data_IF_593941675745
#
_entry.id   IF_593941675745
#
_cell.length_a   1.000
_cell.length_b   1.000
_cell.length_c   1.000
_cell.angle_alpha   90.00
_cell.angle_beta   90.00
_cell.angle_gamma   90.00
#
_symmetry.space_group_name_H-M   'P 1'
#
loop_
_entity.id
_entity.type
_entity.pdbx_description
1 polymer ?
#
# COMPACT_ATOMS: atom_id res chain seq x y z
N UNK A 1 -5.92 -13.38 41.28
CA UNK A 1 -5.06 -12.10 39.90
C UNK A 1 -5.84 -12.83 38.93
N UNK A 2 -6.56 -11.75 38.51
CA UNK A 2 -7.53 -12.05 37.41
C UNK A 2 -7.00 -12.06 36.38
N UNK A 3 -6.12 -12.96 35.39
CA UNK A 3 -5.73 -12.91 34.01
C UNK A 3 -7.11 -12.49 33.07
N UNK A 4 -6.63 -11.12 32.64
CA UNK A 4 -7.56 -10.25 31.91
C UNK A 4 -7.47 -11.19 31.01
N UNK A 5 -8.35 -11.67 30.27
CA UNK A 5 -9.02 -12.50 28.81
C UNK A 5 -8.84 -11.45 27.61
N UNK A 6 -7.85 -12.29 26.79
CA UNK A 6 -7.33 -11.09 25.90
C UNK A 6 -8.47 -11.14 24.71
N UNK A 7 -8.70 -10.13 24.35
CA UNK A 7 -9.89 -9.16 23.83
C UNK A 7 -10.16 -9.57 22.37
N UNK A 8 -10.53 -9.88 21.83
CA UNK A 8 -10.54 -10.06 20.08
C UNK A 8 -10.37 -9.13 19.87
N UNK A 9 -9.69 -7.98 18.94
CA UNK A 9 -9.85 -6.93 18.28
C UNK A 9 -10.86 -7.46 16.86
N UNK A 10 -12.16 -6.61 16.83
CA UNK A 10 -13.01 -7.63 15.38
C UNK A 10 -12.19 -6.14 14.25
N UNK A 11 -11.29 -5.51 13.90
CA UNK A 11 -10.53 -5.34 13.00
C UNK A 11 -10.04 -5.81 12.27
N UNK A 12 -9.18 -6.97 13.18
CA UNK A 12 -8.60 -8.34 12.56
C UNK A 12 -8.84 -9.68 11.68
N UNK A 13 -10.48 -9.40 11.92
CA UNK A 13 -11.45 -10.72 11.24
C UNK A 13 -12.14 -9.26 9.77
N UNK A 14 -11.76 -10.34 8.75
CA UNK A 14 -12.76 -10.07 7.20
C UNK A 14 -14.64 -10.45 7.92
N UNK A 15 -15.58 -10.38 6.51
CA UNK A 15 -17.02 -10.58 6.80
C UNK A 15 -16.59 -12.24 7.73
N UNK A 16 -16.11 -13.13 6.77
CA UNK A 16 -16.14 -14.73 7.46
C UNK A 16 -15.91 -14.84 8.52
N UNK A 17 -14.52 -14.33 8.86
CA UNK A 17 -13.78 -14.39 10.40
C UNK A 17 -14.80 -13.72 11.37
N UNK A 18 -15.54 -12.91 11.12
CA UNK A 18 -16.90 -12.37 12.01
C UNK A 18 -17.84 -13.53 12.32
N UNK A 19 -18.63 -13.06 11.11
CA UNK A 19 -19.60 -14.75 10.98
C UNK A 19 -19.17 -15.97 11.83
N UNK A 20 -17.54 -16.00 11.80
CA UNK A 20 -17.76 -17.60 12.55
C UNK A 20 -17.26 -17.27 14.39
N UNK A 21 -16.83 -15.64 14.11
CA UNK A 21 -16.77 -15.57 15.42
C UNK A 21 -17.78 -15.11 17.12
N UNK A 22 -18.83 -14.38 15.99
CA UNK A 22 -20.45 -14.73 16.10
C UNK A 22 -21.21 -16.16 16.75
N UNK A 23 -20.92 -16.69 15.39
CA UNK A 23 -21.57 -18.11 15.68
C UNK A 23 -20.53 -19.13 16.88
N UNK A 24 -19.48 -19.36 16.84
CA UNK A 24 -18.56 -20.22 17.59
C UNK A 24 -18.29 -19.91 18.91
N UNK A 25 -18.42 -18.38 19.04
CA UNK A 25 -17.36 -17.64 19.99
C UNK A 25 -18.65 -17.34 20.87
N UNK A 26 -19.68 -16.24 20.40
CA UNK A 26 -20.99 -15.72 21.12
C UNK A 26 -22.21 -16.80 20.73
N UNK A 27 -22.18 -17.63 20.73
CA UNK A 27 -23.23 -19.12 20.09
C UNK A 27 -24.70 -17.35 19.08
N UNK A 28 -24.26 -16.95 18.38
CA UNK A 28 -25.13 -15.97 18.04
C UNK A 28 -25.69 -16.13 16.19
N UNK A 29 -26.27 -15.98 16.08
CA UNK A 29 -26.72 -16.25 14.49
C UNK A 29 -25.90 -15.27 13.43
N UNK A 30 -25.19 -16.07 12.71
CA UNK A 30 -23.91 -14.78 11.47
C UNK A 30 -24.48 -13.43 11.21
N UNK A 31 -25.73 -13.45 10.90
CA UNK A 31 -26.00 -12.30 10.57
C UNK A 31 -25.93 -11.37 11.29
N UNK A 32 -25.89 -11.31 12.65
CA UNK A 32 -25.58 -10.28 14.06
C UNK A 32 -23.98 -9.55 13.28
N UNK A 33 -23.61 -10.80 12.73
CA UNK A 33 -22.25 -10.12 12.39
C UNK A 33 -21.57 -9.05 11.40
N UNK A 34 -22.98 -8.61 10.24
CA UNK A 34 -23.20 -7.72 9.41
C UNK A 34 -23.96 -6.42 9.95
N UNK A 35 -24.35 -6.95 11.18
CA UNK A 35 -24.64 -5.61 11.93
C UNK A 35 -23.68 -4.66 12.79
N UNK A 36 -22.76 -5.48 13.27
CA UNK A 36 -21.65 -4.65 13.89
C UNK A 36 -20.68 -4.05 13.13
N UNK A 37 -20.52 -5.13 11.55
CA UNK A 37 -19.94 -4.50 10.90
C UNK A 37 -20.02 -3.11 9.85
N UNK A 38 -21.44 -3.03 10.02
CA UNK A 38 -21.93 -1.41 9.68
C UNK A 38 -21.39 -0.70 10.85
N UNK A 39 -21.79 -0.16 11.87
CA UNK A 39 -21.18 0.36 12.64
C UNK A 39 -20.02 0.93 12.91
N UNK A 40 -19.27 -0.55 12.75
CA UNK A 40 -17.59 -0.75 12.52
C UNK A 40 -17.20 0.46 11.57
N UNK A 41 -17.70 0.06 10.06
CA UNK A 41 -17.26 0.43 9.14
C UNK A 41 -17.85 1.45 8.54
N UNK A 42 -19.07 1.66 8.56
CA UNK A 42 -20.17 2.83 7.96
C UNK A 42 -19.91 4.05 8.92
N UNK A 43 -19.66 3.40 10.33
CA UNK A 43 -20.75 5.21 10.93
C UNK A 43 -19.03 5.26 12.20
N UNK A 44 -17.93 5.06 11.56
CA UNK A 44 -16.57 4.50 12.23
C UNK A 44 -16.87 4.73 14.35
N UNK A 45 -17.63 3.91 14.86
CA UNK A 45 -18.19 3.47 15.81
C UNK A 45 -17.30 2.65 16.81
N UNK A 46 -16.43 2.50 17.77
CA UNK A 46 -15.68 1.38 18.73
C UNK A 46 -16.36 0.97 19.78
N UNK A 47 -17.43 1.89 20.55
CA UNK A 47 -18.19 1.40 21.04
C UNK A 47 -19.54 0.73 20.99
N UNK A 48 -19.33 -0.59 21.72
CA UNK A 48 -20.52 -1.38 21.36
C UNK A 48 -21.81 -0.91 22.38
N UNK A 49 -21.78 0.12 22.88
CA UNK A 49 -22.72 0.43 23.55
C UNK A 49 -23.39 1.00 22.65
N UNK A 50 -22.87 2.18 21.75
CA UNK A 50 -23.42 3.16 21.12
C UNK A 50 -24.28 2.17 19.30
N UNK A 51 -24.35 1.03 19.58
CA UNK A 51 -24.76 0.40 18.39
C UNK A 51 -26.55 -0.17 18.69
N UNK A 52 -27.26 1.14 18.63
CA UNK A 52 -28.51 1.06 19.42
C UNK A 52 -29.64 -0.34 18.75
N UNK A 53 -29.19 -0.98 17.20
CA UNK A 53 -29.89 -1.86 16.74
C UNK A 53 -29.39 -3.33 17.24
N UNK A 54 -28.34 -3.19 18.33
CA UNK A 54 -28.10 -4.52 19.08
C UNK A 54 -28.44 -4.53 20.57
N UNK A 55 -28.81 -5.61 20.43
CA UNK A 55 -29.54 -5.87 21.68
C UNK A 55 -29.09 -5.97 22.96
N UNK A 56 -29.24 -5.64 24.45
CA UNK A 56 -28.30 -5.52 25.27
C UNK A 56 -27.22 -6.44 25.93
N UNK A 57 -28.12 -7.72 25.61
CA UNK A 57 -27.40 -8.88 26.26
C UNK A 57 -26.40 -9.00 24.87
N UNK A 58 -26.13 -8.41 23.73
CA UNK A 58 -25.37 -9.32 22.49
C UNK A 58 -24.28 -8.19 22.81
N UNK A 59 -24.34 -7.21 23.36
CA UNK A 59 -23.61 -5.42 23.34
C UNK A 59 -22.77 -5.89 24.89
N UNK A 60 -23.32 -7.04 25.58
CA UNK A 60 -22.41 -6.76 27.10
C UNK A 60 -21.88 -8.41 26.49
N UNK A 61 -22.29 -9.45 25.98
CA UNK A 61 -21.01 -10.62 25.25
C UNK A 61 -20.29 -10.14 24.97
N UNK A 62 -20.52 -8.72 23.92
CA UNK A 62 -19.42 -8.17 22.88
C UNK A 62 -18.33 -7.69 23.65
N UNK A 63 -18.44 -6.59 24.75
CA UNK A 63 -18.02 -5.73 25.50
C UNK A 63 -16.91 -7.02 26.79
N UNK A 64 -17.59 -7.82 26.80
CA UNK A 64 -16.67 -8.96 27.32
C UNK A 64 -15.54 -9.43 26.96
N UNK A 65 -15.89 -10.00 25.49
CA UNK A 65 -14.92 -10.76 24.67
C UNK A 65 -14.30 -10.33 23.69
N UNK A 66 -14.85 -8.74 22.94
CA UNK A 66 -13.89 -8.67 21.91
C UNK A 66 -14.39 -6.58 22.31
N UNK A 67 -13.28 -6.34 21.73
CA UNK A 67 -12.89 -4.93 21.12
C UNK A 67 -13.13 -4.04 20.03
N UNK A 68 -12.88 -2.77 19.55
CA UNK A 68 -12.40 -2.46 18.14
C UNK A 68 -11.76 -1.39 18.40
N UNK A 69 -10.33 -1.76 18.07
CA UNK A 69 -9.04 -0.40 18.59
C UNK A 69 -8.73 -0.53 17.17
N UNK A 70 -8.98 0.88 17.06
CA UNK A 70 -7.74 1.20 15.07
C UNK A 70 -6.85 1.67 16.14
N UNK A 71 -5.42 1.73 15.08
CA UNK A 71 -4.41 2.78 15.41
C UNK A 71 -4.64 4.41 15.99
N UNK A 72 -3.36 4.61 16.94
CA UNK A 72 -3.77 6.08 17.56
C UNK A 72 -2.88 6.54 16.53
N UNK A 73 -3.71 8.14 16.20
CA UNK A 73 -2.80 9.04 15.54
C UNK A 73 -2.09 9.71 16.69
N UNK A 74 -0.81 9.40 16.20
CA UNK A 74 0.29 10.59 16.90
C UNK A 74 0.86 11.98 16.34
N UNK A 75 0.42 12.10 15.12
CA UNK A 75 0.55 13.09 14.64
C UNK A 75 -0.22 13.09 12.81
N UNK A 76 -0.66 14.87 13.11
CA UNK A 76 -1.56 14.63 11.48
C UNK A 76 -1.25 15.49 11.06
N UNK A 77 -0.82 15.75 9.60
CA UNK A 77 -0.18 16.75 8.87
C UNK A 77 -0.63 17.34 7.65
N UNK A 78 -1.21 18.09 7.90
CA UNK A 78 -1.65 19.00 6.14
C UNK A 78 -0.84 19.44 5.17
N UNK A 79 -0.77 19.36 3.90
CA UNK A 79 0.13 19.50 2.51
C UNK A 79 -0.98 20.74 2.35
N UNK A 80 -0.46 21.81 1.49
CA UNK A 80 -0.81 22.88 0.67
C UNK A 80 -1.68 22.53 -0.52
N UNK A 81 -1.24 21.15 -0.44
CA UNK A 81 -1.94 20.66 -1.92
C UNK A 81 -3.24 19.82 -1.68
N UNK A 82 -3.72 19.81 -0.25
CA UNK A 82 -4.86 19.00 0.33
C UNK A 82 -4.48 17.94 0.51
N UNK A 83 -2.99 17.12 0.41
CA UNK A 83 -2.59 15.79 0.43
C UNK A 83 -2.75 16.09 2.35
N UNK A 84 -3.14 14.70 2.80
CA UNK A 84 -3.00 14.84 4.58
C UNK A 84 -2.15 13.48 5.00
N UNK A 85 -1.28 13.83 5.89
CA UNK A 85 -0.10 12.31 6.40
C UNK A 85 -0.46 12.43 7.33
N UNK A 86 -1.24 11.16 8.30
CA UNK A 86 -0.80 10.46 9.59
C UNK A 86 0.08 9.69 9.76
N UNK A 87 0.59 9.96 10.80
CA UNK A 87 1.88 9.19 11.78
C UNK A 87 1.00 8.35 12.96
N UNK A 88 1.03 6.84 12.85
CA UNK A 88 -0.01 6.28 13.32
C UNK A 88 0.68 5.46 14.84
N UNK A 89 0.80 5.09 15.67
CA UNK A 89 1.22 4.39 16.82
C UNK A 89 0.45 2.91 16.58
N UNK A 90 1.57 2.66 16.55
CA UNK A 90 1.67 0.56 16.35
C UNK A 90 1.95 0.20 18.02
N UNK A 91 3.35 -0.83 18.14
CA UNK A 91 3.82 -1.32 19.19
C UNK A 91 4.91 -0.57 20.03
N UNK A 92 5.40 -0.85 21.14
CA UNK A 92 6.52 -0.54 21.61
C UNK A 92 7.26 0.59 20.88
N UNK A 93 6.72 2.00 20.72
CA UNK A 93 7.38 2.93 20.06
C UNK A 93 7.29 3.05 18.48
N UNK A 94 7.09 2.11 17.63
CA UNK A 94 6.79 2.16 16.13
C UNK A 94 5.82 2.97 15.84
N UNK A 95 5.83 3.87 14.91
CA UNK A 95 4.69 4.29 14.36
C UNK A 95 4.90 3.90 12.52
N UNK A 96 3.87 4.07 11.56
CA UNK A 96 3.94 4.14 10.24
C UNK A 96 3.11 5.45 9.64
N UNK A 97 2.97 5.27 8.90
CA UNK A 97 2.34 6.67 7.93
C UNK A 97 1.60 6.12 7.09
N UNK A 98 0.58 6.85 6.90
CA UNK A 98 -0.69 7.08 5.63
C UNK A 98 -1.25 7.98 5.15
N UNK A 99 -1.16 8.25 3.88
CA UNK A 99 -1.37 9.23 3.22
C UNK A 99 -2.38 9.54 2.35
N UNK A 100 -3.26 10.52 2.40
CA UNK A 100 -4.62 10.56 2.14
C UNK A 100 -4.16 12.04 0.76
N UNK A 101 -4.66 11.43 -0.61
CA UNK A 101 -4.36 12.20 -2.00
C UNK A 101 -5.64 12.24 -2.37
N UNK A 102 -6.04 13.94 -2.23
CA UNK A 102 -6.97 14.48 -2.93
C UNK A 102 -6.68 14.67 -4.59
N UNK A 103 -7.76 14.39 -5.60
CA UNK A 103 -7.71 14.70 -6.85
C UNK A 103 -9.45 15.28 -7.19
N UNK A 104 -9.38 15.61 -8.11
CA UNK A 104 -10.41 16.07 -8.93
C UNK A 104 -11.63 14.84 -9.00
N UNK A 105 -12.31 14.81 -8.38
CA UNK A 105 -13.55 14.05 -7.95
C UNK A 105 -13.06 12.47 -7.14
N UNK A 106 -11.88 12.24 -6.86
CA UNK A 106 -11.55 10.83 -6.50
C UNK A 106 -10.40 11.17 -4.94
N UNK A 107 -10.67 10.60 -4.38
CA UNK A 107 -9.21 10.52 -3.36
C UNK A 107 -9.02 9.24 -3.14
N UNK A 108 -7.29 9.53 -2.21
CA UNK A 108 -6.40 8.04 -2.58
C UNK A 108 -6.14 7.81 -1.55
N UNK A 109 -6.02 7.13 -0.75
CA UNK A 109 -5.02 6.52 0.48
C UNK A 109 -3.87 5.53 0.14
N UNK A 110 -3.19 6.06 0.66
CA UNK A 110 -2.27 5.08 0.82
C UNK A 110 -1.59 4.31 1.69
N UNK A 111 -1.36 3.29 1.40
CA UNK A 111 -1.50 2.41 2.83
C UNK A 111 -0.23 1.82 3.01
N UNK A 112 -0.10 1.67 4.02
CA UNK A 112 1.51 0.69 4.98
C UNK A 112 1.18 -0.68 5.29
N UNK A 113 2.39 -1.77 4.99
CA UNK A 113 1.58 -3.29 5.21
C UNK A 113 2.68 -3.73 5.88
N UNK A 114 3.89 -3.35 6.61
CA UNK A 114 4.55 -3.52 7.26
C UNK A 114 5.28 -2.28 7.88
N UNK A 115 6.07 -2.55 9.44
CA UNK A 115 6.80 -1.66 9.63
C UNK A 115 8.19 -1.99 9.50
N UNK A 116 8.67 -0.54 8.34
CA UNK A 116 9.74 -0.55 7.72
C UNK A 116 9.51 -1.46 6.50
N UNK A 117 10.53 -1.99 5.93
CA UNK A 117 10.67 -2.87 4.58
C UNK A 117 12.04 -3.74 4.47
N UNK A 118 11.90 -4.53 4.42
CA UNK A 118 12.92 -5.82 4.56
C UNK A 118 13.87 -5.65 2.77
N UNK A 119 12.93 -5.04 1.55
CA UNK A 119 13.55 -5.56 0.36
C UNK A 119 14.86 -4.69 -0.02
N UNK A 120 15.35 -3.86 1.22
CA UNK A 120 16.25 -3.18 0.65
C UNK A 120 16.70 -2.56 -0.87
N UNK A 121 15.28 -1.64 -1.68
CA UNK A 121 15.32 -1.03 -2.27
C UNK A 121 15.96 0.37 -2.13
N UNK A 122 17.26 0.78 -3.24
CA UNK A 122 18.03 1.18 -3.03
C UNK A 122 17.88 3.17 -2.75
N UNK A 123 16.38 3.50 -3.72
CA UNK A 123 15.61 4.38 -4.47
C UNK A 123 14.61 4.67 -2.87
N UNK A 124 14.20 4.00 -1.86
CA UNK A 124 13.32 4.04 -1.14
C UNK A 124 13.59 4.68 0.69
N UNK A 125 13.32 5.60 1.16
CA UNK A 125 13.43 6.04 2.23
C UNK A 125 13.02 5.10 3.48
N UNK A 126 11.85 4.43 3.33
CA UNK A 126 11.46 3.02 4.14
C UNK A 126 12.37 2.36 4.44
N UNK A 127 13.35 1.68 3.08
CA UNK A 127 14.31 1.07 2.97
C UNK A 127 15.62 1.16 4.10
N UNK A 128 16.08 2.37 3.89
CA UNK A 128 17.05 2.85 5.12
C UNK A 128 16.54 2.99 6.93
N UNK A 129 15.33 3.09 6.77
CA UNK A 129 14.93 2.65 8.26
C UNK A 129 14.91 1.08 8.36
N UNK A 130 15.17 0.35 7.72
CA UNK A 130 15.13 -1.05 8.12
C UNK A 130 13.66 -1.65 8.30
N UNK A 131 13.47 -3.33 9.22
CA UNK A 131 12.52 -3.30 9.57
C UNK A 131 12.44 -4.38 10.52
N UNK A 132 11.17 -4.30 10.67
CA UNK A 132 10.86 -4.86 12.46
C UNK A 132 9.48 -5.72 12.41
N UNK A 133 8.49 -5.85 11.89
CA UNK A 133 7.32 -6.97 11.81
C UNK A 133 6.33 -6.23 10.43
N UNK A 134 5.71 -7.55 10.38
CA UNK A 134 4.40 -6.91 9.36
C UNK A 134 3.45 -6.72 10.79
N UNK A 135 2.46 -5.82 10.06
CA UNK A 135 1.43 -4.96 10.35
C UNK A 135 0.09 -6.05 10.78
N UNK A 136 -0.40 -6.48 11.11
CA UNK A 136 -1.98 -6.40 11.58
C UNK A 136 -3.04 -6.38 10.70
N UNK A 137 -4.00 -7.54 10.48
CA UNK A 137 -5.31 -7.23 9.65
C UNK A 137 -5.60 -6.02 10.07
N UNK A 138 -5.78 -5.72 11.56
CA UNK A 138 -7.03 -4.56 12.30
C UNK A 138 -5.55 -2.99 11.69
N UNK A 139 -4.46 -3.41 11.78
CA UNK A 139 -3.34 -2.37 11.75
C UNK A 139 -3.38 -1.34 10.02
N UNK A 140 -3.84 -2.55 9.65
CA UNK A 140 -3.70 -2.21 7.91
C UNK A 140 -4.95 -1.63 7.66
N UNK A 141 -6.19 -2.08 7.97
CA UNK A 141 -8.01 -1.32 8.16
C UNK A 141 -7.97 -0.90 8.60
N UNK A 142 -7.20 -0.43 9.83
CA UNK A 142 -7.27 0.93 10.72
C UNK A 142 -7.08 2.36 10.66
N UNK A 143 -5.83 2.44 9.30
CA UNK A 143 -5.32 2.96 8.46
C UNK A 143 -6.44 3.83 7.62
N UNK A 144 -7.66 2.74 7.06
CA UNK A 144 -8.75 3.31 6.12
C UNK A 144 -9.18 3.92 7.22
N UNK A 145 -9.71 3.07 8.08
CA UNK A 145 -10.52 3.57 9.26
C UNK A 145 -10.55 4.78 9.94
N UNK A 146 -9.46 5.01 9.99
CA UNK A 146 -8.87 6.61 11.00
C UNK A 146 -8.79 7.63 9.02
N UNK A 147 -8.38 7.80 8.39
CA UNK A 147 -8.71 8.25 7.50
C UNK A 147 -9.84 8.30 6.89
N UNK A 148 -10.51 7.70 6.96
CA UNK A 148 -12.42 7.58 6.52
C UNK A 148 -13.05 8.38 7.96
N UNK A 149 -13.14 7.87 8.89
CA UNK A 149 -13.32 9.00 9.85
C UNK A 149 -12.90 10.19 10.06
N UNK A 150 -11.29 10.99 10.13
CA UNK A 150 -11.32 12.06 9.89
C UNK A 150 -11.91 13.04 8.43
N UNK A 151 -11.90 11.90 7.50
CA UNK A 151 -12.41 12.65 6.17
C UNK A 151 -14.19 13.26 6.07
N UNK A 152 -14.68 12.43 7.25
CA UNK A 152 -16.24 12.59 7.20
C UNK A 152 -16.89 11.77 6.44
N UNK A 153 -16.08 10.67 6.08
CA UNK A 153 -16.94 9.39 4.97
C UNK A 153 -17.96 9.46 5.25
N UNK A 154 -19.31 8.83 4.33
CA UNK A 154 -20.59 8.15 4.53
C UNK A 154 -20.04 7.22 3.50
N UNK A 155 -20.29 5.85 4.01
CA UNK A 155 -20.36 4.83 2.75
C UNK A 155 -21.30 4.35 2.43
N UNK A 156 -21.19 4.67 1.05
CA UNK A 156 -22.97 4.74 0.07
C UNK A 156 -23.44 5.66 -0.32
N UNK A 157 -23.03 7.31 0.58
CA UNK A 157 -23.21 8.33 0.43
C UNK A 157 -22.72 9.21 -0.64
N UNK A 158 -21.52 9.86 0.59
CA UNK A 158 -20.85 10.82 -0.04
C UNK A 158 -19.34 10.27 0.32
N UNK A 159 -18.77 9.85 -0.27
CA UNK A 159 -17.19 9.38 0.01
C UNK A 159 -16.22 10.17 -1.01
N UNK A 160 -15.29 10.71 0.07
CA UNK A 160 -13.95 11.21 -0.20
C UNK A 160 -12.98 10.38 -0.50
N UNK A 161 -13.06 9.21 0.20
CA UNK A 161 -12.09 8.45 0.41
C UNK A 161 -12.55 7.21 -0.88
N UNK A 162 -12.24 6.70 -2.17
CA UNK A 162 -12.68 6.60 -3.51
C UNK A 162 -11.54 5.43 -3.84
N UNK A 163 -10.63 5.32 -3.49
CA UNK A 163 -9.53 4.66 -3.76
C UNK A 163 -8.56 4.06 -2.54
N UNK A 164 -7.91 2.89 -2.35
CA UNK A 164 -6.60 2.58 -1.08
C UNK A 164 -5.40 1.90 -2.71
N UNK A 165 -4.43 2.53 -2.60
CA UNK A 165 -3.12 2.08 -2.91
C UNK A 165 -2.42 1.17 -1.47
N UNK A 166 -1.93 0.04 -1.93
CA UNK A 166 -1.04 -0.66 -0.89
C UNK A 166 0.64 -0.22 -1.54
N UNK A 167 1.10 0.96 -1.20
CA UNK A 167 2.12 2.19 -1.57
C UNK A 167 2.63 2.67 -0.35
N UNK A 168 2.51 2.35 0.38
CA UNK A 168 3.32 3.07 2.16
C UNK A 168 4.31 2.44 1.94
N UNK A 169 4.76 2.36 3.58
CA UNK A 169 5.45 1.62 3.88
C UNK A 169 5.57 -0.03 3.82
N UNK A 170 6.26 -1.05 3.47
CA UNK A 170 6.80 -2.25 3.25
C UNK A 170 6.22 -3.07 1.89
N UNK A 171 6.39 -4.42 1.50
CA UNK A 171 6.22 -5.49 0.95
C UNK A 171 5.02 -5.75 1.06
N UNK A 172 3.31 -5.61 0.22
CA UNK A 172 2.59 -6.14 0.81
C UNK A 172 2.79 -7.70 0.52
N UNK A 173 2.99 -8.34 -0.38
CA UNK A 173 3.38 -9.90 -0.89
C UNK A 173 4.15 -10.52 0.71
N UNK A 174 4.92 -9.68 1.33
CA UNK A 174 5.60 -10.38 2.44
C UNK A 174 4.78 -10.57 3.85
N UNK A 175 3.46 -9.44 3.71
CA UNK A 175 2.42 -10.07 4.46
C UNK A 175 1.13 -9.96 4.29
N UNK A 176 1.41 -11.28 3.21
CA UNK A 176 0.24 -11.59 2.15
C UNK A 176 -1.05 -11.84 2.93
N UNK A 177 -1.23 -12.67 4.06
CA UNK A 177 -2.47 -13.13 4.36
C UNK A 177 -3.35 -11.98 5.30
N UNK A 178 -2.65 -11.08 5.79
CA UNK A 178 -3.10 -9.55 6.68
C UNK A 178 -3.50 -8.81 5.90
N UNK A 179 -2.50 -8.54 4.51
CA UNK A 179 -2.85 -7.46 3.57
C UNK A 179 -4.55 -8.08 2.61
N UNK A 180 -4.35 -9.67 2.37
CA UNK A 180 -5.29 -9.83 1.58
C UNK A 180 -6.68 -10.08 2.49
N UNK A 181 -6.67 -10.03 3.61
CA UNK A 181 -7.72 -9.77 4.84
C UNK A 181 -8.05 -8.24 4.45
N UNK A 182 -7.59 -7.48 5.06
CA UNK A 182 -7.99 -6.21 4.69
C UNK A 182 -8.19 -5.30 3.64
N UNK A 183 -7.55 -5.91 2.13
CA UNK A 183 -8.74 -5.59 1.23
C UNK A 183 -9.91 -6.14 1.11
N UNK A 184 -10.30 -7.38 1.48
CA UNK A 184 -11.16 -7.90 1.60
C UNK A 184 -12.11 -7.57 1.85
N UNK A 185 -12.00 -6.36 3.53
CA UNK A 185 -12.36 -5.69 4.13
C UNK A 185 -12.78 -3.51 3.62
N UNK A 186 -11.53 -3.85 2.59
CA UNK A 186 -12.25 -2.09 1.67
C UNK A 186 -12.94 -2.45 1.14
N UNK A 187 -13.15 -3.89 -0.03
CA UNK A 187 -14.51 -4.26 -1.11
C UNK A 187 -15.21 -4.61 -0.48
N UNK A 188 -15.27 -5.06 0.78
CA UNK A 188 -16.42 -5.58 1.38
C UNK A 188 -17.78 -4.40 1.55
N UNK A 189 -18.69 -4.76 0.77
CA UNK A 189 -20.30 -3.73 0.94
C UNK A 189 -20.76 -3.71 2.24
N UNK A 190 -20.13 -4.55 3.65
CA UNK A 190 -20.53 -4.37 5.05
C UNK A 190 -19.11 -3.78 5.47
N UNK A 191 -18.17 -3.27 4.78
CA UNK A 191 -16.78 -2.79 5.19
C UNK A 191 -16.87 -1.37 4.44
N UNK A 192 -15.84 -1.24 3.72
CA UNK A 192 -15.57 0.25 2.86
C UNK A 192 -16.24 -0.21 1.50
N UNK A 193 -16.83 -0.77 0.92
CA UNK A 193 -17.66 -1.04 -0.90
C UNK A 193 -16.78 -0.61 -1.90
N UNK A 194 -15.23 -0.49 -1.58
CA UNK A 194 -14.73 -0.30 -2.57
C UNK A 194 -14.50 -0.87 -3.78
N UNK A 195 -14.56 -0.59 -5.04
CA UNK A 195 -14.84 -1.74 -5.98
C UNK A 195 -13.31 -1.47 -6.27
N UNK A 196 -13.06 -3.23 -6.71
CA UNK A 196 -12.20 -4.15 -6.99
C UNK A 196 -11.08 -3.18 -7.62
N UNK A 197 -11.28 -2.93 -8.61
CA UNK A 197 -10.08 -1.79 -9.65
C UNK A 197 -9.43 -0.30 -8.58
N UNK A 198 -10.33 -0.04 -7.60
CA UNK A 198 -10.44 1.08 -6.49
C UNK A 198 -9.53 0.67 -5.88
N UNK A 199 -9.12 -0.50 -5.21
CA UNK A 199 -7.85 -1.20 -4.37
C UNK A 199 -6.97 -1.67 -5.18
N UNK A 200 -5.78 -0.84 -5.23
CA UNK A 200 -4.28 -1.55 -6.04
C UNK A 200 -3.24 -1.98 -4.94
N UNK A 201 -2.90 -3.15 -5.25
CA UNK A 201 -1.55 -4.06 -4.74
C UNK A 201 -0.34 -3.33 -5.54
N UNK A 202 0.76 -2.81 -4.95
CA UNK A 202 1.87 -2.48 -5.30
C UNK A 202 2.90 -3.36 -4.66
N UNK A 203 3.60 -4.72 -6.13
CA UNK A 203 4.60 -5.01 -5.41
C UNK A 203 6.09 -4.81 -6.53
N UNK A 204 7.29 -5.43 -5.67
CA UNK A 204 8.25 -5.29 -5.90
C UNK A 204 8.98 -6.57 -6.83
N UNK A 205 7.74 -7.56 -6.87
CA UNK A 205 7.63 -8.82 -7.44
C UNK A 205 8.38 -9.97 -6.92
N UNK A 206 7.51 -10.52 -5.70
CA UNK A 206 7.63 -12.17 -5.12
C UNK A 206 6.77 -12.63 -5.85
N UNK A 207 7.66 -13.13 -7.06
CA UNK A 207 6.43 -13.78 -8.38
C UNK A 207 5.72 -15.17 -7.79
N UNK A 208 6.31 -16.02 -6.47
CA UNK A 208 4.81 -16.68 -6.06
C UNK A 208 3.79 -16.28 -5.42
N UNK A 209 3.72 -15.11 -5.22
CA UNK A 209 2.77 -14.43 -4.07
C UNK A 209 1.94 -13.70 -5.30
N UNK A 210 2.24 -13.45 -6.28
CA UNK A 210 1.82 -12.44 -7.58
C UNK A 210 1.13 -13.94 -7.75
N UNK A 211 1.50 -14.86 -7.70
CA UNK A 211 0.51 -16.06 -8.69
C UNK A 211 -0.42 -16.51 -7.48
N UNK A 212 -0.06 -16.32 -6.50
CA UNK A 212 -1.47 -16.61 -4.75
C UNK A 212 -1.89 -15.95 -5.11
N UNK A 213 -1.67 -14.35 -5.43
CA UNK A 213 -2.62 -13.45 -5.57
C UNK A 213 -4.00 -13.23 -6.00
N UNK A 214 -3.25 -13.78 -7.53
CA UNK A 214 -4.12 -13.79 -8.99
C UNK A 214 -5.20 -15.12 -8.79
N UNK A 215 -5.40 -15.92 -7.22
CA UNK A 215 -6.31 -16.82 -7.19
C UNK A 215 -6.93 -16.33 -6.32
N UNK A 216 -6.60 -15.60 -5.06
CA UNK A 216 -6.90 -15.15 -3.74
C UNK A 216 -7.60 -14.03 -3.44
N UNK A 217 -7.56 -12.61 -4.55
CA UNK A 217 -8.11 -11.59 -4.54
C UNK A 217 -8.28 -11.09 -5.93
N UNK A 218 -9.40 -10.24 -6.08
CA UNK A 218 -9.39 -9.63 -6.95
C UNK A 218 -9.80 -8.31 -6.76
N UNK A 219 -8.08 -7.77 -7.29
CA UNK A 219 -7.26 -6.16 -6.93
C UNK A 219 -7.18 -5.94 -8.08
N UNK A 220 -6.27 -4.35 -8.15
CA UNK A 220 -5.68 -3.92 -9.40
C UNK A 220 -4.37 -4.06 -8.95
N UNK A 221 -3.57 -4.51 -9.83
CA UNK A 221 -2.37 -4.74 -9.52
C UNK A 221 -0.94 -3.74 -10.08
N UNK A 222 -0.08 -3.20 -9.60
CA UNK A 222 0.87 -2.40 -9.88
C UNK A 222 2.56 -3.08 -9.26
N UNK A 223 3.30 -2.89 -10.32
CA UNK A 223 4.40 -3.78 -10.22
C UNK A 223 5.63 -2.28 -9.90
N UNK A 224 6.35 -2.84 -9.07
CA UNK A 224 7.59 -1.93 -8.98
C UNK A 224 8.74 -2.19 -9.99
N UNK A 225 8.92 -1.91 -10.92
CA UNK A 225 9.76 -2.37 -12.14
C UNK A 225 11.29 -1.83 -11.98
N UNK A 226 10.96 -0.08 -12.43
CA UNK A 226 12.41 0.82 -12.16
C UNK A 226 13.01 0.70 -12.63
N UNK A 227 13.62 -0.48 -13.35
CA UNK A 227 14.83 -0.78 -14.75
C UNK A 227 13.83 -2.48 -15.67
N UNK A 228 14.04 -1.85 -17.11
CA UNK A 228 14.16 -2.55 -18.03
C UNK A 228 14.81 -3.77 -18.45
N UNK A 229 15.85 -3.91 -17.35
CA UNK A 229 17.19 -5.12 -17.63
C UNK A 229 17.70 -5.50 -16.21
N UNK A 230 17.86 -6.55 -15.98
CA UNK A 230 18.25 -7.14 -14.72
C UNK A 230 19.80 -6.74 -13.86
N UNK A 231 20.76 -6.39 -14.71
CA UNK A 231 21.71 -5.67 -14.21
C UNK A 231 21.50 -4.85 -13.72
N UNK A 232 20.56 -3.43 -14.22
CA UNK A 232 20.29 -2.01 -13.38
C UNK A 232 18.94 -2.53 -12.98
N UNK A 233 18.27 -3.44 -12.85
CA UNK A 233 17.13 -3.65 -11.94
C UNK A 233 17.96 -4.29 -10.24
N UNK A 234 18.62 -5.18 -10.48
CA UNK A 234 19.72 -5.62 -9.99
C UNK A 234 20.22 -4.66 -8.98
N UNK A 235 20.70 -3.81 -9.19
CA UNK A 235 21.53 -2.44 -8.58
C UNK A 235 20.55 -1.29 -7.82
N UNK A 236 18.98 -1.65 -8.41
CA UNK A 236 18.20 -0.50 -8.05
C UNK A 236 17.28 -1.43 -6.75
N UNK A 237 16.96 -2.53 -7.47
CA UNK A 237 15.85 -3.71 -6.57
C UNK A 237 16.77 -4.81 -6.19
N UNK A 238 17.18 -5.35 -5.31
CA UNK A 238 18.09 -6.37 -4.94
C UNK A 238 17.06 -7.85 -4.80
N UNK A 239 15.82 -7.36 -4.71
CA UNK A 239 15.23 -9.13 -4.77
C UNK A 239 15.29 -9.04 -6.09
N UNK A 240 15.28 -8.83 -7.41
CA UNK A 240 15.70 -9.29 -8.88
C UNK A 240 16.88 -10.41 -8.85
N UNK A 241 17.46 -10.42 -7.95
CA UNK A 241 18.86 -11.76 -8.03
C UNK A 241 18.04 -12.81 -7.83
N UNK A 242 16.81 -12.97 -7.20
CA UNK A 242 16.27 -14.19 -6.87
C UNK A 242 14.70 -14.14 -7.66
N UNK A 243 14.29 -13.01 -8.03
CA UNK A 243 13.11 -13.03 -9.41
C UNK A 243 13.51 -12.31 -10.47
N UNK A 244 14.31 -12.62 -11.56
CA UNK A 244 14.54 -11.45 -12.59
C UNK A 244 13.54 -11.15 -13.11
N UNK A 245 13.77 -10.22 -14.12
CA UNK A 245 12.86 -9.20 -15.06
C UNK A 245 11.87 -10.29 -15.48
N UNK A 246 12.64 -11.30 -16.47
CA UNK A 246 11.82 -12.24 -17.58
C UNK A 246 10.57 -12.72 -16.36
N UNK A 247 11.16 -13.17 -15.44
CA UNK A 247 10.71 -14.25 -14.57
C UNK A 247 8.97 -13.56 -14.03
N UNK A 248 9.17 -12.37 -13.58
CA UNK A 248 8.47 -11.44 -13.04
C UNK A 248 7.45 -11.13 -14.29
N UNK A 249 7.83 -10.70 -15.07
CA UNK A 249 6.95 -10.45 -16.54
C UNK A 249 6.12 -11.68 -16.78
N UNK A 250 6.34 -12.47 -16.67
CA UNK A 250 6.21 -14.02 -16.63
C UNK A 250 4.77 -14.62 -15.47
N UNK A 251 4.40 -13.51 -15.02
CA UNK A 251 4.01 -13.78 -12.92
C UNK A 251 2.85 -12.97 -13.32
N UNK A 252 3.02 -11.46 -14.24
CA UNK A 252 2.26 -10.50 -14.27
C UNK A 252 1.05 -11.11 -15.59
N UNK A 253 2.31 -11.73 -16.76
CA UNK A 253 0.60 -12.25 -17.36
C UNK A 253 -0.05 -13.65 -16.72
N UNK A 254 0.58 -14.30 -15.72
CA UNK A 254 -0.37 -15.34 -15.69
C UNK A 254 -0.99 -14.61 -14.52
N UNK A 255 -0.89 -13.80 -13.72
CA UNK A 255 -1.75 -12.65 -13.21
C UNK A 255 -3.05 -12.12 -13.74
N UNK A 256 -2.63 -11.59 -15.18
CA UNK A 256 -3.58 -11.12 -16.04
C UNK A 256 -5.00 -11.71 -16.97
N UNK A 257 -3.82 -13.23 -17.25
CA UNK A 257 -4.74 -14.51 -17.11
C UNK A 257 -6.09 -14.91 -16.65
N UNK A 258 -5.89 -14.88 -15.05
CA UNK A 258 -7.01 -14.90 -14.17
C UNK A 258 -7.86 -13.70 -13.63
N UNK A 259 -7.69 -12.74 -14.62
CA UNK A 259 -8.64 -11.59 -14.41
C UNK A 259 -9.53 -11.38 -15.67
N UNK A 260 -10.51 -10.25 -15.74
CA UNK A 260 -11.47 -10.05 -16.81
C UNK A 260 -10.60 -9.78 -18.06
N UNK A 261 -11.29 -10.02 -18.87
CA UNK A 261 -10.33 -8.97 -20.70
C UNK A 261 -10.26 -8.06 -20.66
N UNK A 262 -9.08 -7.32 -20.78
CA UNK A 262 -9.08 -5.96 -21.28
C UNK A 262 -8.89 -5.24 -19.70
N UNK A 263 -8.68 -6.34 -18.53
CA UNK A 263 -7.61 -5.62 -17.53
C UNK A 263 -6.24 -5.04 -17.48
N UNK A 264 -5.17 -4.17 -16.89
CA UNK A 264 -4.04 -4.14 -17.38
C UNK A 264 -3.37 -4.06 -15.80
N UNK A 265 -2.47 -4.32 -16.29
CA UNK A 265 -0.86 -3.86 -14.73
C UNK A 265 -0.75 -2.93 -15.11
N UNK A 266 -0.24 -2.31 -13.87
CA UNK A 266 0.56 -0.78 -14.09
C UNK A 266 2.09 -0.95 -13.74
N UNK A 267 2.82 -0.57 -14.41
CA UNK A 267 4.00 -0.89 -14.22
C UNK A 267 4.94 0.74 -13.79
N UNK A 268 4.96 1.01 -12.52
CA UNK A 268 5.64 2.30 -11.77
C UNK A 268 7.04 2.32 -12.26
N UNK A 269 7.89 2.99 -12.83
CA UNK A 269 9.12 3.38 -13.00
C UNK A 269 9.24 4.64 -12.57
N UNK A 270 10.38 4.88 -11.59
CA UNK A 270 10.75 5.79 -10.93
C UNK A 270 12.34 6.73 -11.52
N UNK A 271 11.86 7.83 -12.00
CA UNK A 271 12.97 8.47 -12.49
C UNK A 271 14.12 8.93 -11.91
N UNK A 272 15.55 8.43 -12.02
CA UNK A 272 16.33 8.67 -11.78
C UNK A 272 17.35 9.18 -12.38
N UNK A 273 17.94 10.52 -12.06
CA UNK A 273 19.00 11.44 -13.16
C UNK A 273 20.13 10.54 -13.47
N UNK A 274 20.56 10.29 -14.84
CA UNK A 274 21.72 10.08 -15.25
C UNK A 274 21.50 8.20 -14.93
N UNK A 275 20.73 7.91 -14.22
CA UNK A 275 20.85 6.26 -13.79
C UNK A 275 19.97 5.19 -14.45
N UNK A 276 18.82 5.81 -14.70
CA UNK A 276 17.53 4.73 -15.61
C UNK A 276 16.72 5.76 -16.06
N UNK A 277 17.01 7.02 -16.96
CA UNK A 277 16.15 8.05 -17.45
C UNK A 277 16.31 8.25 -19.38
N UNK A 278 17.59 7.21 -19.39
CA UNK A 278 18.22 7.60 -20.60
C UNK A 278 17.06 7.01 -21.86
N UNK A 279 17.19 7.78 -23.15
CA UNK A 279 16.90 7.59 -24.43
C UNK A 279 16.69 5.70 -24.36
N UNK A 280 17.86 5.29 -24.13
CA UNK A 280 18.43 3.89 -24.28
C UNK A 280 17.82 2.87 -23.46
N UNK A 281 17.49 3.34 -22.17
CA UNK A 281 16.66 3.13 -21.13
C UNK A 281 15.25 3.11 -21.92
N UNK A 282 14.63 3.65 -22.06
CA UNK A 282 13.39 4.06 -22.58
C UNK A 282 13.07 3.02 -23.73
N UNK A 283 13.72 2.77 -24.73
CA UNK A 283 13.55 1.96 -25.51
C UNK A 283 13.25 0.85 -25.57
N UNK A 284 14.48 0.17 -24.34
CA UNK A 284 14.54 -1.24 -23.88
C UNK A 284 13.13 -1.38 -22.87
N UNK A 285 12.22 -0.33 -22.30
CA UNK A 285 11.14 -0.51 -21.20
C UNK A 285 10.20 -0.62 -22.46
N UNK A 286 10.23 0.07 -23.43
CA UNK A 286 9.33 0.28 -24.57
C UNK A 286 9.04 -1.29 -25.57
N UNK A 287 10.44 -1.98 -25.24
CA UNK A 287 10.74 -3.41 -25.93
C UNK A 287 10.40 -4.20 -24.93
N UNK A 288 10.29 -4.18 -23.76
CA UNK A 288 9.68 -5.05 -22.64
C UNK A 288 8.06 -4.88 -22.46
N UNK A 289 7.80 -4.11 -22.45
CA UNK A 289 6.38 -3.72 -22.64
C UNK A 289 5.42 -4.16 -23.77
N UNK A 290 5.83 -3.70 -24.68
CA UNK A 290 5.72 -4.45 -26.28
C UNK A 290 5.44 -5.79 -26.37
N UNK A 291 6.46 -6.47 -25.97
CA UNK A 291 6.77 -8.09 -25.47
C UNK A 291 5.63 -8.79 -24.26
N UNK A 292 5.14 -7.86 -23.32
CA UNK A 292 4.12 -8.21 -22.48
C UNK A 292 2.82 -8.48 -23.15
N UNK A 293 2.56 -7.03 -23.96
CA UNK A 293 1.24 -6.80 -24.58
C UNK A 293 1.47 -7.93 -25.55
N UNK A 294 2.10 -8.43 -26.28
CA UNK A 294 2.02 -9.47 -26.99
C UNK A 294 1.97 -10.88 -26.37
N UNK A 295 2.11 -10.75 -25.37
CA UNK A 295 1.96 -12.24 -24.74
C UNK A 295 0.47 -12.44 -24.40
N UNK A 296 -0.13 -10.93 -24.00
CA UNK A 296 -1.56 -10.94 -23.42
C UNK A 296 -2.62 -10.70 -24.82
N UNK A 297 -2.25 -10.56 -25.89
CA UNK A 297 -2.75 -10.14 -27.06
C UNK A 297 -3.70 -9.24 -27.06
N UNK A 298 -3.87 -8.26 -26.55
CA UNK A 298 -4.49 -7.03 -26.39
C UNK A 298 -3.56 -5.44 -26.25
N UNK A 299 -3.95 -4.73 -26.64
CA UNK A 299 -3.50 -3.27 -26.63
C UNK A 299 -3.30 -2.71 -24.92
N UNK A 300 -2.72 -2.18 -24.68
CA UNK A 300 -2.47 -1.72 -23.19
C UNK A 300 -2.88 -2.35 -21.69
N UNK A 301 -2.39 -4.10 -22.39
CA UNK A 301 -2.37 -4.34 -20.85
C UNK A 301 -1.83 -4.15 -19.92
N UNK A 302 -0.37 -3.75 -20.34
CA UNK A 302 0.76 -2.65 -19.31
C UNK A 302 0.71 -1.32 -19.64
N UNK A 303 0.93 -0.42 -18.33
CA UNK A 303 0.38 0.65 -18.39
C UNK A 303 2.10 1.00 -17.75
N UNK A 304 2.00 2.30 -17.74
CA UNK A 304 4.00 2.54 -17.68
C UNK A 304 3.14 3.86 -16.78
N UNK A 305 3.35 3.81 -15.62
CA UNK A 305 3.55 5.09 -14.41
C UNK A 305 4.88 6.00 -14.11
N UNK A 306 5.56 6.80 -14.70
CA UNK A 306 6.56 7.19 -14.68
C UNK A 306 5.97 8.06 -13.31
N UNK A 307 7.25 7.73 -12.25
CA UNK A 307 7.22 8.97 -11.21
C UNK A 307 8.81 9.89 -11.12
N UNK A 308 8.31 10.66 -11.23
CA UNK A 308 9.55 11.60 -11.15
C UNK A 308 10.50 11.33 -9.40
N UNK A 309 11.37 11.01 -9.11
CA UNK A 309 12.22 10.35 -7.73
C UNK A 309 11.80 11.99 -7.03
N UNK A 310 10.96 11.19 -5.81
CA UNK A 310 11.19 12.53 -4.86
C UNK A 310 12.80 12.02 -3.93
N UNK A 311 13.44 13.26 -3.79
CA UNK A 311 14.82 13.29 -2.82
C UNK A 311 14.43 12.67 -1.19
N UNK A 312 15.33 12.11 -0.87
CA UNK A 312 15.22 12.35 0.93
C UNK A 312 16.85 12.44 1.14
N UNK A 313 16.89 12.75 2.88
CA UNK A 313 18.11 13.06 3.46
C UNK A 313 19.42 11.38 2.64
N UNK A 314 20.27 11.69 2.38
CA UNK A 314 21.34 11.00 2.15
C UNK A 314 21.19 9.72 1.30
N UNK A 315 20.58 10.21 0.39
CA UNK A 315 20.32 9.26 -1.12
C UNK A 315 21.05 9.92 -1.82
N UNK A 316 21.53 8.91 -2.74
CA UNK A 316 22.47 9.10 -3.93
C UNK A 316 21.88 9.45 -5.25
N UNK A 317 20.62 9.47 -5.23
CA UNK A 317 19.74 9.73 -6.26
C UNK A 317 19.05 11.30 -6.21
N UNK A 318 18.72 11.50 -7.89
CA UNK A 318 18.55 12.84 -7.99
C UNK A 318 17.40 12.49 -8.93
N UNK A 319 16.36 13.84 -9.16
CA UNK A 319 15.43 13.66 -9.81
C UNK A 319 15.54 13.90 -11.11
N UNK A 320 15.54 13.18 -11.99
CA UNK A 320 15.33 14.16 -13.59
C UNK A 320 14.95 14.82 -14.05
N UNK A 321 15.28 15.77 -14.51
CA UNK A 321 15.13 17.29 -15.35
C UNK A 321 13.17 16.92 -16.44
N UNK A 322 13.18 18.05 -16.23
CA UNK A 322 11.16 18.18 -16.92
C UNK A 322 11.49 17.48 -18.39
N UNK A 323 12.64 17.90 -18.90
CA UNK A 323 13.30 18.06 -20.55
C UNK A 323 13.20 16.51 -20.59
N UNK A 324 13.72 15.83 -19.92
CA UNK A 324 14.28 14.04 -19.87
C UNK A 324 13.13 13.57 -19.51
N UNK A 325 12.20 13.57 -18.47
CA UNK A 325 11.09 13.04 -18.66
C UNK A 325 10.20 12.94 -19.25
N UNK A 326 9.72 14.03 -20.12
CA UNK A 326 9.42 14.09 -21.27
C UNK A 326 9.61 13.54 -22.14
N UNK A 327 10.51 13.33 -22.75
CA UNK A 327 11.35 12.87 -23.63
C UNK A 327 11.80 11.13 -23.28
N UNK A 328 11.82 10.74 -22.45
CA UNK A 328 11.40 9.62 -21.81
C UNK A 328 9.95 8.90 -22.14
N UNK A 329 9.02 10.23 -21.65
CA UNK A 329 7.44 9.71 -22.02
C UNK A 329 7.42 9.69 -23.30
N UNK A 330 7.50 10.54 -24.08
CA UNK A 330 7.55 10.32 -25.48
C UNK A 330 8.33 9.19 -26.47
N UNK A 331 9.57 8.71 -26.23
CA UNK A 331 9.49 7.33 -26.81
C UNK A 331 8.61 6.94 -26.08
N UNK A 332 8.37 6.14 -24.87
CA UNK A 332 7.28 5.25 -24.84
C UNK A 332 6.26 5.40 -25.61
N UNK A 333 5.45 6.27 -25.80
CA UNK A 333 4.36 6.86 -26.24
C UNK A 333 4.25 6.24 -27.81
N UNK A 334 5.47 7.09 -28.37
CA UNK A 334 5.50 6.91 -30.14
C UNK A 334 5.43 4.89 -30.22
N UNK A 335 5.96 4.45 -29.01
CA UNK A 335 6.15 2.96 -29.39
C UNK A 335 4.95 2.03 -28.55
N UNK A 336 3.61 3.20 -28.57
CA UNK A 336 2.51 2.84 -28.27
C UNK A 336 2.23 2.22 -26.80
N UNK A 337 3.21 2.44 -25.78
CA UNK A 337 3.05 2.36 -24.56
C UNK A 337 2.27 3.69 -23.71
N UNK A 338 1.25 3.32 -23.07
CA UNK A 338 0.58 3.80 -22.24
C UNK A 338 1.45 4.49 -21.42
N UNK A 339 1.90 5.29 -21.32
CA UNK A 339 2.56 5.81 -20.36
C UNK A 339 2.51 7.31 -19.96
N UNK A 340 2.33 7.58 -18.36
CA UNK A 340 1.67 8.53 -17.24
C UNK A 340 2.76 9.43 -16.65
N UNK A 341 2.84 10.30 -16.50
CA UNK A 341 3.79 11.08 -15.86
C UNK A 341 3.31 11.67 -14.39
N UNK A 342 3.24 10.70 -13.05
CA UNK A 342 3.07 10.92 -12.00
C UNK A 342 3.19 12.30 -11.34
N UNK A 343 1.91 13.27 -11.39
CA UNK A 343 2.20 14.40 -10.27
C UNK A 343 2.51 14.20 -8.63
N UNK A 344 3.68 15.19 -8.46
CA UNK A 344 4.41 14.88 -6.97
C UNK A 344 3.25 15.41 -6.03
N UNK A 345 3.11 15.06 -5.28
CA UNK A 345 1.94 15.28 -4.08
C UNK A 345 2.33 15.18 -2.81
N UNK A 346 2.06 16.08 -1.50
CA UNK A 346 2.66 16.07 -0.34
C UNK A 346 4.51 16.02 0.00
N UNK A 347 5.01 16.84 -0.58
CA UNK A 347 6.35 16.52 -1.12
C UNK A 347 6.88 18.02 0.41
N UNK A 348 6.15 18.83 0.17
CA UNK A 348 6.28 20.05 0.99
C UNK A 348 5.67 19.53 2.94
N UNK A 349 5.67 17.93 3.13
CA UNK A 349 5.28 17.28 3.94
C UNK A 349 5.72 15.84 4.33
N UNK A 350 6.60 15.45 3.31
CA UNK A 350 7.66 14.27 2.98
C UNK A 350 6.21 13.47 3.21
N UNK A 351 5.63 13.62 1.96
CA UNK A 351 4.51 12.79 1.80
C UNK A 351 4.33 11.75 0.50
N UNK A 352 5.63 12.24 -0.61
CA UNK A 352 5.42 11.83 -1.75
C UNK A 352 6.24 10.60 -1.89
N UNK A 353 5.61 9.70 -2.77
CA UNK A 353 6.21 8.47 -2.62
C UNK A 353 7.75 8.16 -2.78
N UNK A 354 8.17 7.67 -2.08
CA UNK A 354 9.50 6.72 -1.70
C UNK A 354 10.06 7.42 -0.36
N UNK A 355 9.19 8.67 0.53
CA UNK A 355 9.81 9.53 1.16
C UNK A 355 8.96 8.80 2.77
N UNK A 356 8.48 7.96 2.94
CA UNK A 356 8.02 7.93 4.13
C UNK A 356 8.68 7.07 5.26
N UNK A 357 9.47 7.77 6.09
CA UNK A 357 9.74 7.38 7.46
C UNK A 357 9.69 6.52 8.28
N UNK A 358 8.50 6.74 9.10
CA UNK A 358 7.76 6.34 9.80
C UNK A 358 8.60 7.00 11.22
N UNK A 359 8.53 6.09 12.21
CA UNK A 359 9.15 5.32 13.33
C UNK A 359 9.71 3.96 13.64
N UNK A 360 10.79 3.44 13.40
CA UNK A 360 10.96 2.13 12.97
C UNK A 360 12.10 1.92 14.43
N UNK A 361 11.80 0.90 15.01
CA UNK A 361 13.16 0.30 15.99
C UNK A 361 13.21 -1.07 15.01
N UNK A 362 14.24 -0.29 14.24
CA UNK A 362 15.05 -1.30 13.31
C UNK A 362 15.48 -2.62 14.10
N UNK A 363 15.34 -3.77 13.48
CA UNK A 363 15.81 -5.13 13.64
C UNK A 363 16.90 -6.11 12.79
N UNK A 364 17.44 -4.99 11.63
CA UNK A 364 18.31 -5.29 10.93
C UNK A 364 19.87 -4.84 10.86
N UNK A 365 20.35 -3.83 11.69
CA UNK A 365 20.61 -2.64 11.93
C UNK A 365 21.15 -1.71 10.80
N UNK A 366 20.34 -1.40 10.03
CA UNK A 366 20.47 -0.80 8.84
C UNK A 366 19.94 0.68 8.92
N UNK A 367 19.11 0.76 10.18
CA UNK A 367 19.15 2.30 10.49
C UNK A 367 20.09 3.03 11.26
N UNK A 368 21.09 2.26 11.69
CA UNK A 368 22.40 2.64 12.75
C UNK A 368 23.77 2.85 11.37
N UNK A 369 23.72 1.68 10.70
CA UNK A 369 24.68 1.90 9.64
C UNK A 369 24.35 2.83 8.29
N UNK A 370 22.98 3.32 8.14
CA UNK A 370 22.70 4.90 7.44
C UNK A 370 23.39 5.58 8.26
N UNK A 371 22.76 5.72 9.71
CA UNK A 371 22.95 7.09 10.69
C UNK A 371 24.58 7.58 10.63
N UNK A 372 25.08 6.96 10.58
CA UNK A 372 27.00 6.49 10.46
C UNK A 372 27.33 6.81 9.02
N UNK A 373 26.59 6.51 8.35
CA UNK A 373 26.95 7.00 6.35
C UNK A 373 26.42 9.22 6.74
N UNK A 374 25.09 9.41 7.22
CA UNK A 374 24.93 10.68 6.86
C UNK A 374 25.93 11.26 7.90
N UNK A 375 26.21 11.24 8.98
CA UNK A 375 27.30 11.85 9.89
C UNK A 375 28.69 11.93 9.26
N UNK A 376 29.45 10.57 8.42
CA UNK A 376 30.28 10.93 7.53
C UNK A 376 29.93 11.57 6.42
N UNK A 377 28.92 12.19 6.11
CA UNK A 377 28.48 13.12 5.02
C UNK A 377 28.71 14.07 5.56
N UNK A 378 28.04 14.37 6.47
CA UNK A 378 27.87 15.91 7.07
C UNK A 378 26.80 16.23 7.19
N UNK A 379 25.67 15.55 7.06
CA UNK A 379 24.28 16.20 6.80
C UNK A 379 23.44 15.37 7.87
N UNK A 380 22.66 16.63 8.78
CA UNK A 380 21.89 15.79 10.11
C UNK A 380 20.65 14.95 9.30
N UNK A 381 19.89 14.39 10.20
CA UNK A 381 19.04 13.91 10.09
C UNK A 381 18.09 14.55 10.56
N UNK A 382 17.75 15.65 10.19
CA UNK A 382 16.62 16.22 10.48
C UNK A 382 14.88 15.86 10.67
N UNK A 383 14.74 15.41 11.73
CA UNK A 383 13.84 14.58 11.78
C UNK A 383 12.09 15.93 11.58
#
# INVERSE_FOLDING_TARGET
MNEAVAKTNLLDLDREGMEHFFADTLGEKRFRAHQVMKWIYHQHVTEFSEMTDVGKALRAKLEAVAEILPPNVLFDKPSADGTHKWLLGMDAGNAIEAVFIPDKGRGTLCVSSQVGCGLNCQFCSTATQGFNRNLSTAEIIGQVWVASKHLGNKTHLNRKLTNVVMMGMGEPLLNFDNVVRAMSLMRDDLGFGLANKRVTLSTSGLVPMIDRLAVESDVALAVSLHAPNDELRTELIPLNKKYPVAELMDACVRYLQRKKKGDSITFEYTLMKGVNDSPATARELAKLMKSFSNKMQYADAGKVNLIPFNPFAGTRFERSGETEIRAFQKILQDAGVLAMVRRTRGDDIDAACGQLKGQVMDRTRRQSEFKRKLEQQGVSDAA
#
